data_IF_945149850311
#
_entry.id   IF_945149850311
#
_cell.length_a   1.000
_cell.length_b   1.000
_cell.length_c   1.000
_cell.angle_alpha   90.00
_cell.angle_beta   90.00
_cell.angle_gamma   90.00
#
_symmetry.space_group_name_H-M   'P 1'
#
loop_
_entity.id
_entity.type
_entity.pdbx_description
1 polymer ?
#
# COMPACT_ATOMS: atom_id res chain seq x y z
N UNK A 1 10.20 21.63 13.04
CA UNK A 1 9.28 21.38 13.64
C UNK A 1 7.88 22.47 12.74
N UNK A 2 7.41 21.85 11.17
CA UNK A 2 6.64 22.86 10.31
C UNK A 2 4.94 22.41 10.82
N UNK A 3 3.98 22.97 11.22
CA UNK A 3 2.44 22.81 10.78
C UNK A 3 2.35 21.96 9.79
N UNK A 4 2.36 20.91 9.97
CA UNK A 4 0.96 19.85 9.31
C UNK A 4 -0.42 20.99 10.06
N UNK A 5 -1.00 21.45 9.23
CA UNK A 5 -1.49 22.13 9.25
C UNK A 5 -3.36 21.13 9.63
N UNK A 6 -3.86 22.40 10.89
CA UNK A 6 -4.98 21.83 11.65
C UNK A 6 -5.83 21.20 10.69
N UNK A 7 -6.07 21.69 9.19
CA UNK A 7 -7.15 21.40 8.38
C UNK A 7 -6.54 19.37 7.72
N UNK A 8 -5.45 19.43 7.84
CA UNK A 8 -4.73 17.62 7.00
C UNK A 8 -5.28 16.59 8.57
N UNK A 9 -5.08 17.24 9.46
CA UNK A 9 -5.51 16.85 10.77
C UNK A 9 -7.02 16.77 10.73
N UNK A 10 -7.92 17.76 10.90
CA UNK A 10 -9.31 17.54 10.96
C UNK A 10 -9.89 16.77 9.72
N UNK A 11 -9.50 16.61 8.61
CA UNK A 11 -9.33 15.86 7.29
C UNK A 11 -9.26 13.98 7.63
N UNK A 12 -7.83 14.27 8.23
CA UNK A 12 -7.46 13.21 8.76
C UNK A 12 -8.21 12.14 10.20
N UNK A 13 -8.69 13.35 10.99
CA UNK A 13 -9.94 12.29 11.75
C UNK A 13 -11.48 12.60 10.85
N UNK A 14 -12.02 12.98 9.92
CA UNK A 14 -13.27 12.87 9.36
C UNK A 14 -13.02 11.81 8.30
N UNK A 15 -11.95 11.53 7.73
CA UNK A 15 -11.55 10.54 6.77
C UNK A 15 -11.72 8.74 7.53
N UNK A 16 -10.44 9.12 8.95
CA UNK A 16 -10.65 8.04 9.71
C UNK A 16 -12.06 7.62 10.46
N UNK A 17 -12.90 7.82 10.76
CA UNK A 17 -14.11 7.82 11.41
C UNK A 17 -14.64 7.38 9.83
N UNK A 18 -15.13 7.64 9.16
CA UNK A 18 -15.90 7.06 7.90
C UNK A 18 -15.12 6.23 7.23
N UNK A 19 -14.07 5.45 7.65
CA UNK A 19 -13.47 4.42 7.14
C UNK A 19 -13.23 3.19 8.00
N UNK A 20 -14.05 3.39 9.45
CA UNK A 20 -14.47 2.28 10.13
C UNK A 20 -15.66 1.66 9.71
N UNK A 21 -14.95 1.03 9.05
CA UNK A 21 -16.48 -0.48 10.33
C UNK A 21 -14.69 -1.50 10.70
N UNK A 22 -14.29 -1.49 11.35
CA UNK A 22 -13.81 -2.30 12.40
C UNK A 22 -14.89 -2.61 12.90
N UNK A 23 -16.57 -3.15 12.10
CA UNK A 23 -17.35 -4.30 12.68
C UNK A 23 -17.42 -5.31 13.29
N UNK A 24 -16.50 -5.35 14.39
CA UNK A 24 -16.26 -6.73 15.28
C UNK A 24 -17.15 -6.98 15.94
N UNK A 25 -18.07 -8.04 15.26
CA UNK A 25 -18.70 -9.02 16.61
C UNK A 25 -18.02 -9.48 16.82
N UNK A 26 -18.18 -9.74 18.49
CA UNK A 26 -17.76 -10.78 19.06
C UNK A 26 -18.76 -12.26 19.19
N UNK A 27 -18.37 -12.77 19.41
CA UNK A 27 -19.18 -14.40 19.51
C UNK A 27 -20.68 -14.12 20.49
N UNK A 28 -20.45 -12.75 21.09
CA UNK A 28 -21.65 -12.34 22.21
C UNK A 28 -22.90 -11.44 20.91
N UNK A 29 -22.53 -10.97 19.85
CA UNK A 29 -23.33 -10.27 18.94
C UNK A 29 -23.04 -8.70 19.46
N UNK A 30 -22.05 -8.63 20.77
CA UNK A 30 -22.03 -6.94 20.92
C UNK A 30 -20.59 -6.03 19.65
N UNK A 31 -20.73 -5.23 19.30
CA UNK A 31 -19.91 -3.86 18.41
C UNK A 31 -18.30 -4.30 19.84
N UNK A 32 -17.05 -4.83 19.41
CA UNK A 32 -15.90 -3.77 19.67
C UNK A 32 -15.72 -2.62 18.80
N UNK A 33 -15.95 -1.56 19.52
CA UNK A 33 -14.93 -0.12 18.91
C UNK A 33 -14.06 -0.35 19.08
N UNK A 34 -12.91 -0.64 17.98
CA UNK A 34 -11.45 -0.92 18.67
C UNK A 34 -11.13 0.33 17.87
N UNK A 35 -10.14 0.68 18.77
CA UNK A 35 -9.30 2.05 18.38
C UNK A 35 -8.40 1.93 17.46
N UNK A 36 -7.92 2.55 16.36
CA UNK A 36 -6.64 2.20 15.73
C UNK A 36 -5.56 2.73 16.25
N UNK A 37 -5.48 2.75 17.78
CA UNK A 37 -4.43 2.96 18.84
C UNK A 37 -4.27 1.84 20.24
N UNK A 38 -5.21 0.59 19.54
CA UNK A 38 -5.10 -0.05 20.12
C UNK A 38 -3.98 -1.03 19.57
N UNK A 39 -3.26 -1.35 20.56
CA UNK A 39 -1.81 -2.18 20.21
C UNK A 39 -2.61 -3.96 19.48
N UNK A 40 -3.99 -4.16 19.53
CA UNK A 40 -4.60 -5.51 18.56
C UNK A 40 -4.68 -4.76 17.11
N UNK A 41 -4.96 -3.45 17.21
CA UNK A 41 -5.64 -3.07 15.69
C UNK A 41 -5.20 -4.09 14.44
N UNK A 42 -3.96 -4.44 14.30
CA UNK A 42 -3.17 -5.21 13.57
C UNK A 42 -3.83 -6.31 13.01
N UNK A 43 -3.40 -6.70 14.47
CA UNK A 43 -3.84 -8.33 14.59
C UNK A 43 -5.46 -8.40 14.09
N UNK A 44 -6.23 -7.58 14.68
CA UNK A 44 -8.02 -7.52 14.26
C UNK A 44 -8.06 -7.60 12.53
N UNK A 45 -7.01 -6.21 11.68
CA UNK A 45 -7.04 -6.61 10.55
C UNK A 45 -6.96 -7.33 10.23
N UNK A 46 -5.39 -8.30 10.47
CA UNK A 46 -5.15 -9.45 9.32
C UNK A 46 -5.60 -10.66 9.93
N UNK A 47 -6.57 -10.58 10.68
CA UNK A 47 -7.81 -12.17 10.94
C UNK A 47 -9.11 -11.89 10.15
N UNK A 48 -9.28 -10.13 9.27
CA UNK A 48 -10.41 -9.94 8.80
C UNK A 48 -9.48 -10.17 7.30
N UNK A 49 -8.21 -10.19 7.01
CA UNK A 49 -7.75 -10.52 5.28
C UNK A 49 -7.75 -11.99 4.65
N UNK A 50 -8.67 -11.78 3.34
CA UNK A 50 -8.67 -12.92 2.82
C UNK A 50 -7.14 -14.02 2.47
N UNK A 51 -7.34 -14.75 1.57
CA UNK A 51 -6.13 -15.34 1.11
C UNK A 51 -5.46 -13.91 -0.02
N UNK A 52 -3.92 -13.38 -0.03
CA UNK A 52 -3.68 -12.49 -0.73
C UNK A 52 -3.56 -13.08 -2.43
N UNK A 53 -3.08 -14.43 -2.23
CA UNK A 53 -3.21 -14.72 -4.04
C UNK A 53 -4.68 -14.50 -4.74
N UNK A 54 -5.43 -14.44 -4.20
CA UNK A 54 -6.95 -13.79 -4.29
C UNK A 54 -6.52 -12.55 -4.89
N UNK A 55 -6.65 -11.29 -4.41
CA UNK A 55 -5.76 -10.29 -4.79
C UNK A 55 -4.60 -10.29 -6.01
N UNK A 56 -3.65 -10.82 -5.85
CA UNK A 56 -2.44 -11.25 -6.49
C UNK A 56 -3.07 -11.67 -8.00
N UNK A 57 -3.95 -12.47 -8.05
CA UNK A 57 -4.57 -13.23 -9.23
C UNK A 57 -5.57 -11.94 -10.39
N UNK A 58 -5.68 -10.43 -9.67
CA UNK A 58 -6.35 -9.84 -10.21
C UNK A 58 -5.49 -8.55 -10.74
N UNK A 59 -4.26 -8.69 -10.24
CA UNK A 59 -3.29 -7.65 -10.67
C UNK A 59 -2.72 -8.01 -11.93
N UNK A 60 -2.45 -6.90 -12.60
CA UNK A 60 -1.11 -6.63 -13.59
C UNK A 60 0.13 -7.57 -13.14
N UNK A 61 0.87 -8.23 -13.81
CA UNK A 61 2.41 -8.92 -13.25
C UNK A 61 3.53 -7.71 -13.54
N UNK A 62 4.26 -6.72 -12.97
CA UNK A 62 5.21 -5.78 -13.63
C UNK A 62 6.30 -6.65 -14.23
N UNK A 63 7.39 -6.14 -15.02
CA UNK A 63 8.25 -6.57 -15.37
C UNK A 63 9.67 -6.97 -14.08
N UNK A 64 10.23 -7.89 -14.34
CA UNK A 64 11.36 -7.93 -13.06
C UNK A 64 12.50 -7.13 -13.68
N UNK A 65 12.51 -6.84 -14.53
CA UNK A 65 14.00 -5.27 -15.20
C UNK A 65 13.14 -4.31 -15.68
N UNK A 66 13.86 -3.02 -15.75
CA UNK A 66 13.54 -1.89 -16.09
C UNK A 66 14.51 -1.41 -16.69
N UNK A 67 14.69 -0.37 -17.51
CA UNK A 67 15.84 0.81 -18.01
C UNK A 67 15.67 1.71 -16.40
N UNK A 68 16.97 1.63 -16.29
CA UNK A 68 17.76 2.53 -15.47
C UNK A 68 17.17 4.25 -15.81
N UNK A 69 16.61 4.65 -17.03
CA UNK A 69 16.00 5.67 -17.17
C UNK A 69 14.66 6.03 -16.77
N UNK A 70 13.91 5.00 -15.83
CA UNK A 70 13.17 5.09 -15.03
C UNK A 70 11.67 5.73 -15.91
N UNK A 71 11.19 5.12 -17.11
CA UNK A 71 10.04 5.92 -18.38
C UNK A 71 9.20 5.93 -17.65
N UNK A 72 8.51 7.05 -17.79
CA UNK A 72 6.99 7.18 -17.77
C UNK A 72 5.64 6.31 -16.80
N UNK A 73 6.66 5.04 -18.51
CA UNK A 73 4.95 3.87 -18.19
C UNK A 73 5.92 2.80 -18.41
N UNK A 74 5.28 1.54 -17.93
CA UNK A 74 5.97 0.28 -18.36
C UNK A 74 4.40 -0.37 -19.16
N UNK A 75 5.14 -1.79 -19.99
CA UNK A 75 4.08 -2.47 -20.52
C UNK A 75 2.75 -3.02 -19.13
N UNK A 76 2.05 -2.61 -19.98
CA UNK A 76 0.43 -3.38 -19.40
C UNK A 76 -0.01 -1.89 -18.30
N UNK A 77 0.02 -1.28 -18.66
CA UNK A 77 -0.52 0.22 -17.89
C UNK A 77 0.23 0.09 -16.48
N UNK A 78 1.29 0.20 -16.46
CA UNK A 78 1.84 0.85 -14.94
C UNK A 78 2.27 1.85 -14.99
N UNK A 79 2.46 2.77 -14.12
CA UNK A 79 2.34 4.27 -14.58
C UNK A 79 3.34 4.38 -13.30
N UNK A 80 4.20 5.60 -13.42
CA UNK A 80 5.20 5.96 -12.29
C UNK A 80 4.24 6.94 -11.30
N UNK A 81 4.73 6.16 -9.82
CA UNK A 81 4.29 6.81 -8.66
C UNK A 81 4.69 7.92 -8.23
N UNK A 82 3.40 8.79 -8.41
CA UNK A 82 4.36 10.68 -8.54
C UNK A 82 4.84 10.25 -6.59
N UNK A 83 4.72 9.64 -5.82
CA UNK A 83 4.81 9.78 -4.31
C UNK A 83 6.40 9.10 -4.31
N UNK A 84 6.87 8.13 -5.03
CA UNK A 84 7.60 7.28 -5.32
C UNK A 84 8.57 7.78 -7.00
N UNK A 85 8.85 8.59 -7.42
CA UNK A 85 9.63 8.63 -8.83
C UNK A 85 10.77 9.01 -8.91
N UNK A 86 11.48 8.15 -9.60
CA UNK A 86 12.89 8.45 -9.49
C UNK A 86 13.44 9.48 -9.78
N UNK A 87 12.64 10.68 -10.55
CA UNK A 87 13.04 11.79 -11.15
C UNK A 87 12.65 12.76 -9.87
N UNK A 88 12.45 12.48 -8.40
CA UNK A 88 11.63 13.37 -7.84
C UNK A 88 13.05 13.61 -6.53
N UNK A 89 12.87 14.87 -6.15
CA UNK A 89 14.35 14.59 -5.20
C UNK A 89 13.94 14.89 -4.12
N UNK A 90 12.91 15.16 -3.12
CA UNK A 90 12.89 15.45 -1.81
C UNK A 90 11.93 14.77 -1.01
N UNK A 91 12.26 13.73 0.08
CA UNK A 91 11.30 12.89 0.41
C UNK A 91 10.26 11.36 -0.15
N UNK A 92 11.78 11.00 -1.18
CA UNK A 92 11.37 10.22 -2.21
C UNK A 92 11.45 8.87 -1.38
N UNK A 93 10.04 8.20 -1.94
CA UNK A 93 9.81 6.89 -1.27
C UNK A 93 10.40 6.34 0.22
N UNK A 94 9.48 7.28 0.69
CA UNK A 94 9.58 7.48 2.38
C UNK A 94 8.91 5.94 2.60
N UNK A 95 7.55 5.49 2.01
CA UNK A 95 7.28 4.69 2.11
C UNK A 95 7.72 3.22 2.07
N UNK A 96 9.28 3.01 0.80
CA UNK A 96 9.64 2.09 0.31
C UNK A 96 11.09 2.21 0.29
N UNK A 97 11.62 2.23 1.74
CA UNK A 97 12.95 2.47 1.58
C UNK A 97 13.78 1.48 0.99
N UNK A 98 14.77 1.75 0.38
CA UNK A 98 15.32 1.00 -0.81
C UNK A 98 15.37 1.38 -1.78
N UNK A 99 13.77 1.34 -2.44
CA UNK A 99 13.10 1.77 -3.84
C UNK A 99 13.87 2.96 -4.31
N UNK A 100 14.10 2.96 -5.72
CA UNK A 100 14.64 4.29 -6.50
C UNK A 100 13.53 4.76 -7.38
N UNK A 101 12.78 4.18 -7.47
CA UNK A 101 11.13 4.65 -8.06
C UNK A 101 10.22 3.16 -8.24
N UNK A 102 8.82 3.72 -7.88
CA UNK A 102 8.01 3.18 -7.89
C UNK A 102 7.13 3.12 -8.92
N UNK A 103 5.91 1.63 -9.55
CA UNK A 103 5.13 2.25 -10.58
C UNK A 103 3.66 1.56 -10.03
N UNK A 104 2.40 1.96 -10.33
CA UNK A 104 1.40 1.67 -10.19
C UNK A 104 0.47 1.03 -11.17
N UNK A 105 0.08 -0.27 -11.04
CA UNK A 105 -0.98 -0.62 -11.90
C UNK A 105 -2.45 0.02 -11.86
N UNK A 106 -2.57 0.98 -12.83
CA UNK A 106 -4.08 1.97 -13.50
C UNK A 106 -4.97 1.38 -14.03
N UNK A 107 -5.09 -0.38 -14.69
CA UNK A 107 -5.68 -0.67 -15.66
C UNK A 107 -6.75 -0.93 -15.41
N UNK A 108 -7.21 -0.84 -14.03
CA UNK A 108 -8.51 -0.92 -13.65
C UNK A 108 -8.88 0.24 -12.50
N UNK A 109 -10.44 1.17 -12.87
CA UNK A 109 -10.51 1.91 -11.93
C UNK A 109 -11.38 1.79 -10.42
N UNK A 110 -11.17 0.79 -10.19
CA UNK A 110 -12.16 0.18 -9.27
C UNK A 110 -11.17 -1.45 -8.96
N UNK A 111 -11.04 -1.86 -7.74
CA UNK A 111 -10.81 -3.46 -7.09
C UNK A 111 -9.13 -2.94 -7.19
N UNK A 112 -8.68 -4.45 -7.02
CA UNK A 112 -7.62 -4.32 -6.69
C UNK A 112 -6.49 -4.06 -7.57
N UNK A 113 -5.37 -3.64 -7.05
CA UNK A 113 -4.45 -3.19 -7.96
C UNK A 113 -2.72 -3.48 -7.36
N UNK A 114 -1.65 -3.33 -8.35
CA UNK A 114 -0.60 -3.64 -7.45
C UNK A 114 0.52 -2.40 -7.59
N UNK A 115 1.53 -1.97 -6.51
CA UNK A 115 2.47 -1.42 -6.70
C UNK A 115 4.09 -2.17 -7.16
N UNK A 116 4.79 -1.74 -7.91
CA UNK A 116 6.17 -2.41 -8.05
C UNK A 116 7.15 -1.09 -7.94
N UNK A 117 7.89 -1.79 -7.48
CA UNK A 117 9.42 -1.10 -6.61
C UNK A 117 10.45 -1.58 -7.38
N UNK A 118 11.57 -0.55 -8.05
CA UNK A 118 12.37 -1.14 -8.19
C UNK A 118 13.74 -0.26 -8.06
N UNK A 119 14.90 -1.18 -7.75
CA UNK A 119 16.40 -0.06 -6.96
C UNK A 119 16.82 0.34 -8.24
N UNK A 120 18.00 1.06 -8.34
CA UNK A 120 18.66 2.16 -9.17
C UNK A 120 18.96 1.75 -10.41
N UNK A 121 19.72 0.31 -10.41
CA UNK A 121 19.99 -0.35 -11.56
C UNK A 121 18.67 -1.30 -12.13
N UNK A 122 17.43 -0.48 -11.67
CA UNK A 122 16.30 -1.07 -12.94
C UNK A 122 15.43 -2.66 -11.87
N UNK A 123 16.23 -3.06 -11.10
CA UNK A 123 16.13 -4.71 -10.79
C UNK A 123 14.74 -4.59 -9.65
N UNK A 124 13.59 -5.47 -10.03
CA UNK A 124 12.50 -5.88 -9.11
C UNK A 124 12.50 -6.18 -8.19
N UNK A 125 12.03 -5.09 -7.37
CA UNK A 125 12.47 -5.49 -5.29
C UNK A 125 11.68 -6.79 -4.83
N UNK A 126 11.52 -7.68 -4.35
CA UNK A 126 10.73 -8.63 -4.31
C UNK A 126 10.47 -8.45 -3.00
N UNK A 127 10.73 -8.21 -2.12
CA UNK A 127 10.42 -8.02 -0.71
C UNK A 127 9.92 -6.85 -0.11
N UNK A 128 8.82 -6.51 -0.07
CA UNK A 128 8.09 -5.57 0.80
C UNK A 128 8.68 -4.41 1.63
N UNK A 129 9.63 -5.56 2.73
CA UNK A 129 10.39 -4.86 3.97
C UNK A 129 11.70 -4.30 3.40
N UNK A 130 11.88 -4.59 2.02
CA UNK A 130 13.43 -4.04 1.64
C UNK A 130 12.63 -2.75 0.34
N UNK A 131 11.61 -2.19 0.50
CA UNK A 131 11.14 -1.13 -0.29
C UNK A 131 10.42 -1.30 -1.32
N UNK A 132 10.14 -2.97 -1.34
CA UNK A 132 9.17 -3.60 -2.94
C UNK A 132 7.72 -3.07 -2.46
N UNK A 133 6.71 -2.48 -3.63
CA UNK A 133 5.70 -2.49 -3.85
C UNK A 133 5.44 -3.67 -3.33
N UNK A 134 3.43 -3.16 -2.53
CA UNK A 134 2.69 -4.09 -2.59
C UNK A 134 1.10 -4.41 -3.54
N UNK A 135 0.36 -5.00 -3.15
CA UNK A 135 -0.80 -5.39 -4.02
C UNK A 135 -1.89 -4.75 -3.59
N UNK A 136 -2.43 -3.96 -3.52
CA UNK A 136 -3.72 -2.94 -3.16
C UNK A 136 -4.79 -4.10 -2.98
N UNK A 137 -5.76 -3.63 -2.08
CA UNK A 137 -7.43 -4.31 -2.26
C UNK A 137 -8.10 -3.53 -2.91
N UNK A 138 -7.58 -2.00 -2.69
CA UNK A 138 -8.32 -0.93 -3.73
C UNK A 138 -7.37 -0.11 -4.63
N UNK A 139 -7.59 0.13 -5.70
CA UNK A 139 -6.76 0.66 -6.58
C UNK A 139 -6.79 2.23 -6.66
N UNK A 140 -5.52 2.97 -6.83
CA UNK A 140 -5.55 4.32 -6.08
C UNK A 140 -5.79 4.80 -7.57
N UNK A 141 -6.46 4.74 -8.78
CA UNK A 141 -6.45 5.04 -9.84
C UNK A 141 -8.03 5.23 -9.87
N UNK A 142 -8.54 6.17 -10.05
CA UNK A 142 -10.07 6.27 -9.67
C UNK A 142 -10.76 7.40 -9.73
N UNK A 143 -11.52 7.51 -9.26
CA UNK A 143 -12.55 8.91 -8.77
C UNK A 143 -12.52 9.07 -6.95
N UNK A 144 -12.71 10.28 -5.99
CA UNK A 144 -12.56 10.78 -4.97
C UNK A 144 -12.60 9.27 -4.34
N UNK A 145 -14.22 8.72 -4.44
CA UNK A 145 -14.51 7.62 -3.76
C UNK A 145 -13.64 6.46 -3.63
N UNK A 146 -12.91 6.26 -5.04
CA UNK A 146 -11.87 4.63 -4.76
C UNK A 146 -10.60 5.30 -4.14
N UNK A 147 -10.60 6.32 -4.31
CA UNK A 147 -8.74 7.02 -3.64
C UNK A 147 -9.38 6.98 -1.90
N UNK A 148 -10.36 7.22 -1.31
CA UNK A 148 -10.73 7.09 -0.01
C UNK A 148 -11.10 4.91 0.40
N UNK A 149 -11.72 4.67 -0.57
CA UNK A 149 -11.42 3.39 -0.24
C UNK A 149 -9.88 2.61 -0.18
N UNK A 150 -8.96 2.85 -0.99
CA UNK A 150 -7.91 2.84 -0.97
C UNK A 150 -7.14 3.15 0.22
N UNK A 151 -7.32 4.11 0.18
CA UNK A 151 -6.60 4.79 1.97
C UNK A 151 -7.33 4.69 2.72
N UNK A 152 -8.29 3.72 2.81
CA UNK A 152 -9.26 2.89 4.20
C UNK A 152 -8.44 1.26 4.17
N UNK A 153 -8.49 0.48 2.86
CA UNK A 153 -7.92 -0.49 2.99
C UNK A 153 -6.31 -0.96 2.89
N UNK A 154 -5.54 0.12 2.96
CA UNK A 154 -4.24 -0.28 2.45
C UNK A 154 -3.49 0.78 2.93
N UNK A 155 -3.98 1.99 2.93
CA UNK A 155 -2.82 2.52 3.66
C UNK A 155 -3.07 2.84 4.99
N UNK A 156 -4.33 3.14 5.84
CA UNK A 156 -4.24 3.10 7.12
C UNK A 156 -4.22 1.79 7.93
N UNK A 157 -4.11 0.44 7.88
CA UNK A 157 -3.51 -0.41 8.00
C UNK A 157 -2.24 -0.67 7.60
N UNK A 158 -1.38 -0.28 6.86
CA UNK A 158 0.18 0.07 6.61
C UNK A 158 0.45 1.03 7.98
N UNK A 159 -0.02 2.16 7.87
CA UNK A 159 0.07 3.11 9.18
C UNK A 159 -0.19 2.28 10.50
N UNK A 160 -1.28 1.81 10.87
CA UNK A 160 -1.21 1.11 12.17
C UNK A 160 -0.21 0.11 12.25
N UNK A 161 0.30 -0.83 10.96
CA UNK A 161 0.74 -2.10 11.71
C UNK A 161 2.16 -1.70 11.57
N UNK A 162 2.89 -0.70 10.73
CA UNK A 162 3.98 -0.58 9.92
C UNK A 162 4.62 0.70 11.14
N UNK A 163 3.70 1.77 10.87
CA UNK A 163 4.40 3.51 11.30
C UNK A 163 4.12 3.97 12.74
N UNK A 164 2.96 4.02 12.80
CA UNK A 164 2.69 4.35 14.49
C UNK A 164 3.29 3.81 15.55
N UNK A 165 3.61 4.36 16.34
CA UNK A 165 5.12 3.58 17.33
C UNK A 165 4.08 2.74 18.46
N UNK A 166 2.96 3.39 18.51
CA UNK A 166 1.68 2.73 19.73
C UNK A 166 1.74 1.17 19.48
N UNK A 167 1.70 0.82 17.68
CA UNK A 167 0.96 -0.37 17.62
C UNK A 167 2.17 -1.18 16.40
N UNK A 168 3.34 -0.34 16.14
CA UNK A 168 4.09 -1.01 14.98
C UNK A 168 5.20 -1.91 15.68
N UNK A 169 5.44 -2.99 14.70
CA UNK A 169 6.37 -3.99 15.69
C UNK A 169 6.81 -4.50 14.74
N UNK A 170 7.82 -5.67 14.52
CA UNK A 170 8.64 -5.84 13.25
C UNK A 170 7.59 -7.17 12.67
N UNK A 171 6.72 -7.80 13.83
CA UNK A 171 5.99 -8.41 13.62
C UNK A 171 4.42 -7.96 12.94
N UNK A 172 4.11 -6.94 13.55
CA UNK A 172 2.75 -6.25 13.14
C UNK A 172 3.39 -5.88 11.59
N UNK A 173 4.05 -5.46 11.57
CA UNK A 173 4.55 -4.99 9.85
C UNK A 173 4.37 -6.56 8.96
N UNK A 174 5.43 -7.41 9.37
CA UNK A 174 5.28 -8.72 8.89
C UNK A 174 3.55 -8.96 8.80
N UNK A 175 2.71 -8.83 9.36
CA UNK A 175 1.50 -9.51 8.97
C UNK A 175 0.95 -8.70 8.24
N UNK A 176 1.36 -7.50 7.61
CA UNK A 176 0.81 -6.51 7.03
C UNK A 176 1.54 -7.13 5.13
N UNK A 177 2.70 -7.38 5.31
CA UNK A 177 3.14 -7.72 4.17
C UNK A 177 2.79 -9.42 3.87
N UNK A 178 2.09 -10.02 4.75
CA UNK A 178 2.02 -11.73 4.61
C UNK A 178 0.24 -11.27 4.18
N UNK A 179 -0.11 -10.02 4.25
CA UNK A 179 -2.03 -10.01 3.76
C UNK A 179 -1.87 -9.08 2.15
N UNK A 180 -0.33 -8.18 2.23
CA UNK A 180 -0.39 -7.32 1.44
C UNK A 180 1.07 -7.35 0.37
N UNK A 181 1.04 -8.86 -0.10
CA UNK A 181 2.32 -8.66 -0.42
C UNK A 181 3.09 -8.40 -2.14
N UNK A 182 4.33 -8.32 -2.24
CA UNK A 182 4.37 -7.41 -3.31
C UNK A 182 4.32 -8.01 -4.67
N UNK A 183 3.93 -9.92 -4.88
CA UNK A 183 3.98 -10.82 -5.75
C UNK A 183 4.83 -11.33 -6.31
N UNK A 184 4.67 -11.21 -7.83
CA UNK A 184 5.60 -11.66 -8.90
C UNK A 184 5.91 -10.93 -9.54
N UNK A 185 7.23 -10.84 -10.52
CA UNK A 185 7.64 -9.97 -11.60
C UNK A 185 7.69 -11.05 -13.00
N UNK A 186 7.70 -10.66 -14.21
CA UNK A 186 7.27 -11.54 -15.50
C UNK A 186 8.86 -10.95 -16.06
N UNK A 187 9.78 -11.95 -16.39
CA UNK A 187 11.05 -12.04 -16.76
C UNK A 187 11.68 -11.13 -18.60
N UNK A 188 10.53 -10.65 -18.84
CA UNK A 188 11.02 -10.00 -20.16
C UNK A 188 11.31 -8.43 -19.98
N UNK A 189 12.86 -7.82 -20.33
CA UNK A 189 13.18 -7.11 -20.33
C UNK A 189 12.13 -6.03 -21.25
N UNK A 190 11.68 -5.21 -20.73
CA UNK A 190 10.98 -4.30 -20.98
C UNK A 190 12.07 -3.12 -22.03
N UNK A 191 12.59 -3.30 -23.13
CA UNK A 191 13.42 -2.80 -23.95
C UNK A 191 12.56 -2.31 -25.48
#
# INVERSE_FOLDING_TARGET
>A
MKSISLALFALFNILFINCLPFNIKNNDGNQCEISFFDTQACNIWYQQQGNPKDLLSQTVIPPCQISTLFPEQLPGGWEADETCNAHQHFGHCEFHPGAYGCYRSCVNSTGPSGQACYYQNGTWISDPREGGGTVDAETPCGDLVQEIKHFCADFIPYFVCCVLPTTSSAENCNKYYLARPAGTCNGTSAF
#
